data_IF_114244199642
#
_entry.id   IF_114244199642
#
_cell.length_a   1.000
_cell.length_b   1.000
_cell.length_c   1.000
_cell.angle_alpha   90.00
_cell.angle_beta   90.00
_cell.angle_gamma   90.00
#
_symmetry.space_group_name_H-M   'P 1'
#
loop_
_entity.id
_entity.type
_entity.pdbx_description
1 polymer ?
#
# COMPACT_ATOMS: atom_id res chain seq x y z
N UNK A 1 -2.56 -0.05 10.40
CA UNK A 1 -3.96 0.37 10.73
C UNK A 1 -4.32 0.77 9.61
N UNK A 2 -5.71 0.51 9.04
CA UNK A 2 -6.46 0.79 7.93
C UNK A 2 -6.82 2.01 7.96
N UNK A 3 -6.01 2.75 7.17
CA UNK A 3 -6.63 4.31 7.19
C UNK A 3 -7.43 4.88 6.56
N UNK A 4 -7.81 3.97 5.36
CA UNK A 4 -9.07 4.94 4.31
C UNK A 4 -8.66 3.96 3.23
N UNK A 5 -10.16 3.67 2.67
CA UNK A 5 -10.51 2.52 0.99
C UNK A 5 -10.90 3.97 0.37
N UNK A 6 -10.95 3.37 -1.19
CA UNK A 6 -11.52 3.79 -2.14
C UNK A 6 -11.71 2.26 -3.21
N UNK A 7 -12.28 2.85 -4.36
CA UNK A 7 -12.94 1.99 -5.58
C UNK A 7 -13.09 2.78 -6.26
N UNK A 8 -12.65 2.64 -7.70
CA UNK A 8 -13.01 3.49 -8.87
C UNK A 8 -12.19 4.92 -8.57
N UNK A 9 -13.08 5.95 -8.88
CA UNK A 9 -12.62 6.85 -8.87
C UNK A 9 -11.61 7.82 -7.43
N UNK A 10 -12.59 7.24 -6.42
CA UNK A 10 -12.38 7.15 -5.13
C UNK A 10 -10.78 6.81 -4.84
N UNK A 11 -10.40 5.35 -5.63
CA UNK A 11 -9.02 4.98 -5.73
C UNK A 11 -8.22 6.01 -6.03
N UNK A 12 -8.17 6.28 -7.45
CA UNK A 12 -7.75 7.78 -8.32
C UNK A 12 -7.43 8.76 -7.57
N UNK A 13 -8.50 9.36 -6.58
CA UNK A 13 -8.41 10.44 -6.04
C UNK A 13 -7.29 10.67 -4.65
N UNK A 14 -7.19 9.03 -3.99
CA UNK A 14 -6.51 8.70 -2.78
C UNK A 14 -5.06 8.84 -3.71
N UNK A 15 -4.53 7.82 -4.50
CA UNK A 15 -3.82 8.13 -5.05
C UNK A 15 -2.81 9.81 -5.73
N UNK A 16 -3.80 10.66 -5.65
CA UNK A 16 -3.67 11.83 -6.70
C UNK A 16 -3.20 12.40 -4.82
N UNK A 17 -3.58 12.43 -4.25
CA UNK A 17 -3.50 12.97 -3.22
C UNK A 17 -2.07 12.33 -2.24
N UNK A 18 -2.30 10.84 -1.91
CA UNK A 18 -0.61 10.10 -1.67
C UNK A 18 0.25 10.72 -2.28
N UNK A 19 0.65 11.06 -3.70
CA UNK A 19 1.40 11.64 -5.17
C UNK A 19 1.68 12.89 -4.04
N UNK A 20 0.55 13.62 -4.22
CA UNK A 20 0.77 14.89 -3.57
C UNK A 20 1.62 15.68 -2.46
N UNK A 21 1.01 14.53 -1.56
CA UNK A 21 1.67 14.46 -0.16
C UNK A 21 3.21 13.94 -0.29
N UNK A 22 3.79 13.23 -1.61
CA UNK A 22 5.30 12.20 -1.26
C UNK A 22 4.93 11.02 -0.80
N UNK A 23 3.93 10.54 -0.67
CA UNK A 23 3.52 9.57 0.73
C UNK A 23 3.40 8.35 -0.59
N UNK A 24 4.53 7.11 -0.78
CA UNK A 24 4.77 6.37 -1.97
C UNK A 24 3.65 5.43 -1.79
N UNK A 25 3.20 5.06 -3.17
CA UNK A 25 2.17 4.34 -3.64
C UNK A 25 2.64 3.24 -4.17
N UNK A 26 2.48 1.83 -3.14
CA UNK A 26 2.87 0.53 -4.19
C UNK A 26 1.43 -0.07 -4.53
N UNK A 27 2.08 -0.94 -5.80
CA UNK A 27 0.71 -1.96 -6.36
C UNK A 27 1.25 -2.55 -6.30
N UNK A 28 0.29 -4.00 -4.99
CA UNK A 28 -0.12 -5.22 -5.33
C UNK A 28 -1.45 -5.40 -4.81
N UNK A 29 -2.31 -6.56 -6.01
CA UNK A 29 -3.00 -6.60 -6.46
C UNK A 29 -3.72 -7.58 -5.58
N UNK A 30 -2.86 -8.25 -4.71
CA UNK A 30 -3.43 -9.35 -4.03
C UNK A 30 -3.99 -8.72 -2.46
N UNK A 31 -2.95 -8.19 -2.48
CA UNK A 31 -2.83 -7.10 -0.96
C UNK A 31 -3.94 -6.38 -1.04
N UNK A 32 -4.02 -5.01 -1.89
CA UNK A 32 -5.37 -4.48 -2.25
C UNK A 32 -6.42 -4.90 -1.80
N UNK A 33 -6.71 -5.76 -2.55
CA UNK A 33 -8.20 -6.88 -2.80
C UNK A 33 -8.42 -7.51 -1.11
N UNK A 34 -7.03 -7.92 -0.84
CA UNK A 34 -7.65 -8.66 0.56
C UNK A 34 -7.86 -7.80 2.22
N UNK A 35 -6.49 -6.64 1.95
CA UNK A 35 -6.42 -5.50 2.97
C UNK A 35 -8.05 -4.59 2.73
N UNK A 36 -8.83 -4.40 1.45
CA UNK A 36 -10.28 -3.63 0.92
C UNK A 36 -11.71 -4.41 1.79
N UNK A 37 -11.37 -5.97 2.23
CA UNK A 37 -12.33 -6.54 2.62
C UNK A 37 -12.20 -6.07 4.70
N UNK A 38 -11.01 -5.01 5.17
CA UNK A 38 -10.74 -5.28 6.31
C UNK A 38 -11.85 -4.26 7.46
N UNK A 39 -12.69 -2.65 6.78
CA UNK A 39 -13.23 -1.82 7.38
C UNK A 39 -11.75 -1.06 8.08
N UNK A 40 -11.96 0.49 7.81
CA UNK A 40 -11.31 1.14 8.14
C UNK A 40 -11.18 1.27 9.72
N UNK A 41 -10.04 1.16 10.42
CA UNK A 41 -9.31 1.55 11.82
C UNK A 41 -9.44 0.24 12.29
N UNK A 42 -9.64 -0.76 11.33
CA UNK A 42 -9.08 -2.11 12.23
C UNK A 42 -7.54 -2.26 11.71
N UNK A 43 -7.04 -3.14 12.37
CA UNK A 43 -5.73 -3.62 12.17
C UNK A 43 -4.98 -4.66 11.22
N UNK A 44 -3.96 -4.43 10.62
CA UNK A 44 -3.67 -5.20 9.30
C UNK A 44 -4.16 -6.94 10.14
N UNK A 45 -4.55 -7.30 8.89
CA UNK A 45 -4.71 -8.77 9.61
C UNK A 45 -3.65 -9.84 9.55
N UNK A 46 -3.47 -10.90 10.60
CA UNK A 46 -2.25 -11.45 10.57
C UNK A 46 -1.63 -12.19 8.96
N UNK A 47 -3.00 -12.45 8.20
CA UNK A 47 -2.35 -13.38 7.30
C UNK A 47 -1.73 -12.26 6.38
N UNK A 48 -1.73 -10.79 6.43
CA UNK A 48 -0.81 -9.89 5.38
C UNK A 48 0.30 -9.22 6.08
N UNK A 49 0.26 -9.52 7.23
CA UNK A 49 1.58 -9.06 7.98
C UNK A 49 3.01 -9.32 7.64
N UNK A 50 3.09 -10.44 6.54
CA UNK A 50 4.22 -10.16 5.64
C UNK A 50 4.62 -9.21 4.87
N UNK A 51 4.01 -9.84 3.89
CA UNK A 51 3.78 -8.72 2.65
C UNK A 51 3.63 -7.15 3.03
N UNK A 52 3.27 -7.04 4.13
CA UNK A 52 2.94 -5.64 4.35
C UNK A 52 4.46 -4.98 4.97
N UNK A 53 4.96 -6.02 6.11
CA UNK A 53 6.59 -6.01 6.27
C UNK A 53 7.40 -5.95 5.37
N UNK A 54 7.44 -6.94 4.21
CA UNK A 54 7.95 -6.73 2.96
C UNK A 54 7.64 -5.06 2.15
N UNK A 55 6.68 -4.78 2.14
CA UNK A 55 6.65 -3.11 1.38
C UNK A 55 7.08 -2.27 2.34
N UNK A 56 7.21 -2.18 3.65
CA UNK A 56 7.78 -1.28 4.63
C UNK A 56 9.45 -1.71 4.61
N UNK A 57 9.47 -2.42 4.20
CA UNK A 57 11.23 -2.73 4.26
C UNK A 57 11.61 -1.84 3.23
N UNK A 58 11.05 -2.66 1.89
CA UNK A 58 11.50 -1.87 0.08
C UNK A 58 11.40 -0.34 0.59
N UNK A 59 10.11 0.38 0.72
CA UNK A 59 9.58 1.68 0.79
C UNK A 59 10.97 2.31 1.69
N UNK A 60 11.33 2.10 2.87
CA UNK A 60 12.48 2.44 3.47
C UNK A 60 13.52 2.41 2.75
N UNK A 61 13.97 1.58 2.42
CA UNK A 61 15.34 1.21 1.63
C UNK A 61 15.16 2.19 0.42
N UNK A 62 13.96 2.20 -0.37
CA UNK A 62 14.15 3.61 -0.99
C UNK A 62 13.89 4.87 -0.61
N UNK A 63 13.15 5.51 0.51
CA UNK A 63 13.43 6.63 0.98
C UNK A 63 15.28 6.69 1.34
N UNK A 64 15.77 5.56 1.47
CA UNK A 64 17.24 5.59 1.37
C UNK A 64 17.76 6.07 -0.25
N UNK A 65 17.22 5.64 -1.37
CA UNK A 65 17.55 5.55 -2.81
C UNK A 65 16.28 6.65 -3.07
N UNK A 66 16.41 7.82 -3.35
CA UNK A 66 15.70 8.61 -3.65
C UNK A 66 14.66 7.63 -4.54
N UNK A 67 12.73 8.49 -5.03
CA UNK A 67 12.23 8.79 -6.06
C UNK A 67 11.78 8.05 -7.07
N UNK A 68 11.54 6.59 -6.63
CA UNK A 68 11.41 5.35 -7.83
C UNK A 68 9.97 4.84 -7.53
N UNK A 69 9.18 4.93 -8.48
CA UNK A 69 7.83 3.70 -7.82
C UNK A 69 8.31 1.86 -7.96
N UNK A 70 7.68 1.89 -6.92
CA UNK A 70 7.71 0.21 -6.43
C UNK A 70 7.08 -0.60 -7.13
N UNK A 71 7.48 -1.24 -7.66
CA UNK A 71 6.47 -2.94 -8.14
C UNK A 71 7.26 -3.92 -7.10
N UNK A 72 6.47 -4.61 -6.60
CA UNK A 72 6.88 -6.09 -6.20
C UNK A 72 6.02 -6.73 -6.71
N UNK A 73 6.11 -7.67 -7.79
CA UNK A 73 5.96 -8.95 -7.94
C UNK A 73 5.93 -10.22 -6.88
N UNK A 74 4.32 -10.04 -6.55
CA UNK A 74 3.85 -11.61 -5.83
C UNK A 74 3.97 -13.08 -6.55
N UNK A 75 5.29 -13.09 -6.78
CA UNK A 75 5.50 -14.64 -7.23
C UNK A 75 6.15 -15.39 -5.85
N UNK A 76 3.78 -16.27 -5.63
CA UNK A 76 3.98 -17.02 -4.45
C UNK A 76 2.61 -17.72 -4.65
#
# INVERSE_FOLDING_TARGET
MIHCKGEDEDALALIAQAKKAGIPVVQSIWLARTLYKVNVGKYIPRPTLLAVGHIYKVVRQLEEITDEVIRIDDDM
#
